data_IF_249783746430
#
_entry.id   IF_249783746430
#
_cell.length_a   1.000
_cell.length_b   1.000
_cell.length_c   1.000
_cell.angle_alpha   90.00
_cell.angle_beta   90.00
_cell.angle_gamma   90.00
#
_symmetry.space_group_name_H-M   'P 1'
#
loop_
_entity.id
_entity.type
_entity.pdbx_description
1 polymer ?
#
# COMPACT_ATOMS: atom_id res chain seq x y z
N UNK A 1 -19.16 8.20 -11.45
CA UNK A 1 -19.34 6.48 -11.95
C UNK A 1 -21.11 6.75 -12.11
N UNK A 2 -21.61 7.15 -13.04
CA UNK A 2 -22.96 6.44 -13.49
C UNK A 2 -23.85 5.84 -12.44
N UNK A 3 -24.88 6.11 -11.90
CA UNK A 3 -25.89 5.09 -10.99
C UNK A 3 -26.48 4.00 -11.95
N UNK A 4 -26.22 2.28 -11.82
CA UNK A 4 -26.55 1.52 -12.93
C UNK A 4 -28.31 1.86 -12.90
N UNK A 5 -29.08 1.55 -13.29
CA UNK A 5 -30.40 1.87 -14.03
C UNK A 5 -31.31 0.48 -13.20
N UNK A 6 -31.65 0.53 -12.15
CA UNK A 6 -32.18 -0.69 -11.56
C UNK A 6 -33.47 -1.42 -12.42
N UNK A 7 -32.55 -2.48 -13.21
CA UNK A 7 -34.54 -3.48 -14.72
C UNK A 7 -35.17 -3.57 -13.76
N UNK A 8 -35.54 -3.88 -12.45
CA UNK A 8 -36.80 -5.01 -11.46
C UNK A 8 -37.16 -3.80 -11.22
N UNK A 9 -38.56 -3.78 -10.90
CA UNK A 9 -39.99 -3.01 -10.57
C UNK A 9 -39.92 -3.10 -9.06
N UNK A 10 -39.63 -4.28 -8.77
CA UNK A 10 -39.15 -5.28 -7.26
C UNK A 10 -37.80 -4.85 -6.49
N UNK A 11 -36.68 -4.76 -7.58
CA UNK A 11 -35.87 -4.58 -6.52
C UNK A 11 -35.65 -2.52 -6.24
N UNK A 12 -36.90 -1.62 -6.86
CA UNK A 12 -36.72 -0.65 -6.59
C UNK A 12 -36.93 0.11 -4.75
N UNK A 13 -35.96 0.89 -4.14
CA UNK A 13 -36.29 1.24 -2.68
C UNK A 13 -37.62 2.24 -2.73
N UNK A 14 -38.69 1.19 -2.54
CA UNK A 14 -40.02 1.40 -2.06
C UNK A 14 -40.90 2.54 -0.53
N UNK A 15 -39.65 1.58 -0.19
CA UNK A 15 -40.38 2.28 1.63
C UNK A 15 -39.10 2.58 1.94
N UNK A 16 -39.67 3.97 3.15
CA UNK A 16 -38.42 4.68 3.69
C UNK A 16 -38.21 3.71 5.35
N UNK A 17 -37.00 3.77 5.78
CA UNK A 17 -37.18 3.80 7.01
C UNK A 17 -36.65 4.53 7.78
N UNK A 18 -37.27 4.90 9.15
CA UNK A 18 -36.44 6.21 10.02
C UNK A 18 -36.43 5.19 11.12
N UNK A 19 -35.15 5.73 11.66
CA UNK A 19 -34.66 4.98 13.07
C UNK A 19 -34.66 5.56 13.67
N UNK A 20 -34.50 6.21 15.16
CA UNK A 20 -33.97 6.70 16.49
C UNK A 20 -32.55 6.19 16.75
N UNK A 21 -31.73 6.52 16.84
CA UNK A 21 -30.40 5.77 17.37
C UNK A 21 -29.88 7.04 18.78
N UNK A 22 -29.46 6.14 19.56
CA UNK A 22 -28.41 6.96 20.89
C UNK A 22 -27.38 7.50 20.13
N UNK A 23 -27.02 8.78 20.57
CA UNK A 23 -25.09 9.23 20.44
C UNK A 23 -24.10 8.25 20.23
N UNK A 24 -24.22 7.05 21.14
CA UNK A 24 -23.18 5.86 21.26
C UNK A 24 -23.56 4.86 19.87
N UNK A 25 -24.27 5.12 19.51
CA UNK A 25 -24.85 3.84 18.43
C UNK A 25 -24.56 4.95 17.06
N UNK A 26 -24.83 6.06 17.13
CA UNK A 26 -24.92 6.80 16.06
C UNK A 26 -23.18 7.07 15.94
N UNK A 27 -22.33 7.51 16.85
CA UNK A 27 -20.87 7.06 16.68
C UNK A 27 -20.86 6.10 16.19
N UNK A 28 -20.49 4.96 16.44
CA UNK A 28 -20.56 3.55 16.66
C UNK A 28 -20.42 3.29 15.04
N UNK A 29 -21.88 3.74 14.45
CA UNK A 29 -22.06 3.64 12.89
C UNK A 29 -21.30 4.44 11.54
N UNK A 30 -21.09 5.79 12.61
CA UNK A 30 -20.57 6.60 11.65
C UNK A 30 -18.45 6.39 11.55
N UNK A 31 -18.44 5.54 12.58
CA UNK A 31 -16.69 5.31 12.58
C UNK A 31 -16.66 3.77 11.74
N UNK A 32 -17.78 2.77 11.48
CA UNK A 32 -17.84 1.83 10.43
C UNK A 32 -18.24 2.71 9.05
N UNK A 33 -18.67 3.15 9.53
CA UNK A 33 -19.35 4.07 7.59
C UNK A 33 -17.80 4.76 7.12
N UNK A 34 -16.91 5.29 7.91
CA UNK A 34 -15.90 5.65 7.44
C UNK A 34 -14.48 4.58 7.24
N UNK A 35 -14.70 3.62 7.90
CA UNK A 35 -13.83 2.80 7.46
C UNK A 35 -14.32 1.40 6.70
N UNK A 36 -15.78 1.66 6.03
CA UNK A 36 -16.03 1.08 4.94
C UNK A 36 -16.16 1.39 3.40
N UNK A 37 -16.57 0.17 2.79
CA UNK A 37 -16.98 0.66 1.14
C UNK A 37 -18.45 1.60 1.01
N UNK A 38 -19.05 2.01 2.40
CA UNK A 38 -19.87 2.42 2.19
C UNK A 38 -19.99 4.30 2.02
N UNK A 39 -20.94 4.77 0.90
CA UNK A 39 -20.53 6.22 0.59
C UNK A 39 -21.31 6.83 1.51
N UNK A 40 -21.98 6.45 2.83
CA UNK A 40 -23.03 7.15 3.86
C UNK A 40 -23.84 6.08 5.13
N UNK A 41 -23.80 7.03 5.88
CA UNK A 41 -24.75 6.26 6.82
C UNK A 41 -25.96 5.27 6.16
N UNK A 42 -26.68 5.75 5.58
CA UNK A 42 -28.06 5.12 4.52
C UNK A 42 -27.74 3.98 3.87
N UNK A 43 -26.52 3.75 3.30
CA UNK A 43 -25.80 2.57 2.93
C UNK A 43 -25.54 1.60 3.63
N UNK A 44 -24.62 2.08 4.53
CA UNK A 44 -24.55 1.52 5.14
C UNK A 44 -25.25 0.52 6.25
N UNK A 45 -26.00 1.09 6.69
CA UNK A 45 -27.88 0.35 7.68
C UNK A 45 -28.28 -0.19 6.20
N UNK A 46 -28.65 0.24 5.42
CA UNK A 46 -28.98 -1.07 4.61
C UNK A 46 -28.42 -1.80 4.47
N UNK A 47 -26.92 -2.38 4.08
CA UNK A 47 -26.40 -3.34 3.96
C UNK A 47 -26.09 -4.43 5.35
N UNK A 48 -26.12 -3.48 6.31
CA UNK A 48 -26.28 -4.29 7.72
C UNK A 48 -27.76 -4.62 7.44
N UNK A 49 -29.26 -4.14 7.84
CA UNK A 49 -30.66 -5.16 7.69
C UNK A 49 -31.35 -5.70 6.43
N UNK A 50 -30.05 -5.72 5.37
CA UNK A 50 -30.04 -6.29 4.63
C UNK A 50 -29.11 -7.82 4.30
N UNK A 51 -28.22 -7.95 5.66
CA UNK A 51 -27.16 -9.14 5.95
C UNK A 51 -26.33 -9.15 4.94
N UNK A 52 -25.81 -7.95 4.09
CA UNK A 52 -25.02 -7.87 2.58
C UNK A 52 -23.90 -7.59 3.33
N UNK A 53 -23.00 -8.28 2.77
CA UNK A 53 -21.20 -7.91 3.22
C UNK A 53 -20.74 -6.43 2.84
N UNK A 54 -20.72 -6.36 4.22
CA UNK A 54 -19.72 -4.58 4.54
C UNK A 54 -18.42 -4.82 4.82
N UNK A 55 -18.13 -4.86 3.64
CA UNK A 55 -15.93 -4.56 3.47
C UNK A 55 -15.56 -3.51 4.62
N UNK A 56 -14.68 -3.91 5.58
CA UNK A 56 -14.45 -2.79 6.36
C UNK A 56 -12.88 -2.76 6.00
N UNK A 57 -12.19 -1.98 5.90
CA UNK A 57 -10.77 -1.46 5.68
C UNK A 57 -10.34 -1.19 6.46
N UNK A 58 -9.75 -2.24 6.66
CA UNK A 58 -8.70 -1.75 7.80
C UNK A 58 -7.34 -1.47 7.49
N UNK A 59 -7.23 -0.07 7.50
CA UNK A 59 -5.92 0.21 7.28
C UNK A 59 -4.67 0.26 8.20
N UNK A 60 -3.85 -0.63 7.83
CA UNK A 60 -3.20 -1.36 8.88
C UNK A 60 -1.80 -0.29 8.65
N UNK A 61 -1.79 0.51 9.64
CA UNK A 61 -0.79 1.57 10.07
C UNK A 61 -0.09 1.55 9.88
N UNK A 62 0.85 0.18 10.78
CA UNK A 62 1.85 -0.84 11.00
C UNK A 62 2.84 -0.38 9.54
N UNK A 63 1.64 -0.89 8.42
CA UNK A 63 2.47 -1.30 7.26
C UNK A 63 3.09 0.32 6.18
N UNK A 64 2.85 1.33 7.04
CA UNK A 64 3.03 2.42 6.06
C UNK A 64 4.19 2.99 6.65
N UNK A 65 4.91 3.04 7.46
CA UNK A 65 6.38 3.07 7.85
C UNK A 65 7.60 2.24 7.11
N UNK A 66 7.24 1.40 7.07
CA UNK A 66 8.06 0.19 6.19
C UNK A 66 8.39 0.12 4.90
N UNK A 67 6.77 0.51 4.63
CA UNK A 67 6.41 1.04 2.93
C UNK A 67 7.17 2.39 2.62
N UNK A 68 6.76 3.69 3.39
CA UNK A 68 7.86 4.81 3.22
C UNK A 68 9.30 4.29 2.82
N UNK A 69 10.46 3.43 3.76
CA UNK A 69 11.19 3.07 3.36
C UNK A 69 11.96 2.81 2.78
N UNK A 70 10.95 1.71 2.12
CA UNK A 70 11.45 1.29 0.90
C UNK A 70 11.47 1.89 -0.61
N UNK A 71 10.20 2.59 -0.53
CA UNK A 71 10.37 3.74 -1.58
C UNK A 71 11.26 4.90 -1.07
N UNK A 72 12.00 5.34 -0.77
CA UNK A 72 13.09 5.71 -0.11
C UNK A 72 14.33 4.90 -1.28
N UNK A 73 14.30 3.74 -0.12
CA UNK A 73 15.48 3.02 -1.19
C UNK A 73 15.61 2.79 -2.56
N UNK A 74 14.11 2.99 -2.91
CA UNK A 74 13.77 2.86 -4.78
C UNK A 74 14.57 3.97 -5.46
N UNK A 75 14.00 5.33 -4.88
CA UNK A 75 14.76 6.49 -5.05
C UNK A 75 15.65 6.62 -5.12
N UNK A 76 16.66 6.26 -4.20
CA UNK A 76 18.20 6.30 -3.80
C UNK A 76 19.07 5.68 -4.91
N UNK A 77 18.30 4.16 -5.00
CA UNK A 77 18.88 3.34 -5.90
C UNK A 77 18.70 3.71 -7.49
N UNK A 78 17.57 4.35 -7.59
CA UNK A 78 17.82 5.06 -9.32
C UNK A 78 18.50 6.29 -9.24
N UNK A 79 18.76 7.16 -8.33
CA UNK A 79 19.41 8.38 -8.38
C UNK A 79 21.12 7.57 -8.58
N UNK A 80 21.01 6.64 -7.96
CA UNK A 80 22.61 6.08 -8.49
C UNK A 80 22.80 5.14 -9.78
N UNK A 81 22.09 4.96 -10.22
CA UNK A 81 21.52 3.71 -11.11
C UNK A 81 22.16 5.12 -12.47
N UNK A 82 21.71 6.23 -12.26
CA UNK A 82 21.55 7.38 -13.14
C UNK A 82 22.58 7.63 -13.24
N UNK A 83 23.76 8.14 -12.26
CA UNK A 83 25.38 8.22 -12.02
C UNK A 83 25.91 7.26 -12.32
N UNK A 84 25.87 6.14 -12.37
CA UNK A 84 26.40 5.32 -12.83
C UNK A 84 26.39 5.14 -14.67
N UNK A 85 25.07 5.32 -15.22
CA UNK A 85 25.17 5.33 -16.25
C UNK A 85 26.17 6.84 -16.93
N UNK A 86 25.79 7.70 -16.17
CA UNK A 86 27.12 8.77 -16.61
C UNK A 86 28.10 8.63 -16.54
N UNK A 87 28.81 7.94 -15.43
CA UNK A 87 30.16 7.88 -15.24
C UNK A 87 30.33 6.77 -16.67
N UNK A 88 29.60 5.62 -16.97
CA UNK A 88 29.83 4.92 -18.24
C UNK A 88 29.93 5.50 -19.39
N UNK A 89 29.13 6.79 -19.38
CA UNK A 89 29.45 7.24 -20.88
C UNK A 89 31.00 8.39 -20.63
N UNK A 90 31.24 9.06 -19.70
CA UNK A 90 32.39 9.71 -19.46
C UNK A 90 33.50 8.75 -19.97
N UNK A 91 33.60 7.66 -19.39
CA UNK A 91 34.20 6.26 -19.33
C UNK A 91 34.92 6.84 -21.22
N UNK A 92 33.59 5.83 -21.67
CA UNK A 92 33.77 5.71 -23.21
C UNK A 92 34.16 7.03 -23.90
N UNK A 93 33.86 8.10 -23.49
CA UNK A 93 33.79 9.60 -24.41
C UNK A 93 35.59 9.83 -24.17
N UNK A 94 36.47 9.62 -22.69
CA UNK A 94 37.72 9.52 -22.44
C UNK A 94 38.68 9.33 -23.70
N UNK A 95 39.34 10.33 -24.00
CA UNK A 95 40.53 9.74 -24.91
C UNK A 95 41.96 9.79 -23.79
N UNK A 96 41.98 9.91 -22.60
CA UNK A 96 43.13 9.65 -21.75
C UNK A 96 42.69 8.28 -21.09
N UNK A 97 44.20 7.91 -21.32
CA UNK A 97 43.90 6.00 -19.59
C UNK A 97 43.57 6.68 -18.59
N UNK A 98 44.22 7.88 -18.16
CA UNK A 98 44.18 8.32 -16.65
C UNK A 98 42.69 8.94 -16.34
N UNK A 99 41.99 9.50 -17.34
CA UNK A 99 40.48 10.16 -16.96
C UNK A 99 39.42 8.73 -16.55
N UNK A 100 40.12 7.59 -18.11
CA UNK A 100 39.25 6.29 -17.85
C UNK A 100 39.38 5.50 -16.73
N UNK A 101 40.48 5.85 -16.02
CA UNK A 101 40.85 5.24 -15.02
C UNK A 101 40.08 5.47 -13.70
N UNK A 102 39.98 6.92 -13.48
CA UNK A 102 39.51 7.96 -12.21
C UNK A 102 37.76 7.30 -13.10
N UNK A 103 37.15 7.50 -13.96
CA UNK A 103 35.41 7.00 -13.92
C UNK A 103 35.45 5.41 -13.44
N UNK A 104 36.01 4.56 -13.56
CA UNK A 104 36.43 3.45 -12.99
C UNK A 104 36.52 3.50 -11.63
N UNK A 105 36.75 4.37 -10.95
CA UNK A 105 37.64 4.17 -9.52
C UNK A 105 36.13 4.93 -9.17
N UNK A 106 35.54 6.13 -9.68
CA UNK A 106 34.57 6.30 -8.99
C UNK A 106 33.11 5.85 -9.76
N UNK A 107 32.93 4.66 -10.21
CA UNK A 107 32.15 3.66 -10.84
C UNK A 107 32.00 2.87 -9.38
N UNK A 108 33.21 2.00 -8.95
CA UNK A 108 33.01 1.17 -8.10
C UNK A 108 32.22 2.09 -6.84
N UNK A 109 32.95 3.12 -6.59
CA UNK A 109 32.49 3.44 -5.14
C UNK A 109 30.99 3.56 -5.28
N UNK A 110 30.03 3.67 -6.08
CA UNK A 110 28.68 3.54 -7.02
C UNK A 110 28.18 2.62 -6.74
N UNK A 111 28.63 1.58 -6.72
CA UNK A 111 28.38 0.00 -6.86
C UNK A 111 28.40 -0.39 -5.28
N UNK A 112 29.57 -0.42 -4.45
CA UNK A 112 29.81 -0.34 -2.82
C UNK A 112 28.09 0.52 -2.53
N UNK A 113 27.87 1.58 -2.87
CA UNK A 113 26.51 2.56 -2.50
C UNK A 113 25.36 1.15 -2.78
N UNK A 114 25.38 0.64 -3.86
CA UNK A 114 24.32 0.07 -3.74
C UNK A 114 23.88 -0.59 -3.39
N UNK A 115 25.14 -1.94 -3.11
CA UNK A 115 24.93 -2.92 -2.43
C UNK A 115 24.82 -2.72 -0.83
N UNK A 116 24.94 -1.74 0.13
CA UNK A 116 24.37 -1.28 0.79
C UNK A 116 23.00 -1.21 0.74
N UNK A 117 22.61 -0.62 0.10
CA UNK A 117 20.62 -0.23 -0.30
C UNK A 117 20.44 -1.57 -0.33
N UNK A 118 20.99 -2.43 -0.89
CA UNK A 118 20.18 -3.75 -1.63
C UNK A 118 20.18 -4.59 0.23
N UNK A 119 21.08 -4.87 0.90
CA UNK A 119 21.24 -5.56 2.07
C UNK A 119 19.81 -4.87 2.83
N UNK A 120 19.63 -3.85 2.78
CA UNK A 120 18.85 -2.64 3.72
C UNK A 120 17.59 -2.62 2.93
N UNK A 121 16.98 -3.32 2.01
CA UNK A 121 16.16 -3.29 1.24
C UNK A 121 15.76 -4.92 1.57
N UNK A 122 16.78 -5.81 1.60
CA UNK A 122 16.55 -7.27 1.78
C UNK A 122 16.08 -7.69 3.04
N UNK A 123 17.37 -6.86 4.74
CA UNK A 123 16.07 -6.79 5.95
C UNK A 123 14.89 -6.61 5.56
N UNK A 124 14.44 -5.19 4.91
CA UNK A 124 13.00 -4.73 5.26
C UNK A 124 12.29 -5.94 4.43
N UNK A 125 12.33 -6.26 3.35
CA UNK A 125 11.42 -7.27 2.40
C UNK A 125 11.55 -8.83 3.26
N UNK A 126 12.45 -8.85 4.37
CA UNK A 126 12.22 -10.36 5.33
C UNK A 126 11.35 -9.96 6.18
N UNK A 127 11.91 -8.79 6.92
CA UNK A 127 10.82 -8.39 8.10
C UNK A 127 9.03 -8.18 7.32
N UNK A 128 8.87 -8.25 6.39
CA UNK A 128 7.77 -7.77 5.80
C UNK A 128 7.25 -9.04 5.62
N UNK A 129 7.97 -10.53 4.91
CA UNK A 129 7.41 -11.34 4.73
C UNK A 129 7.48 -12.24 5.90
N UNK A 130 7.58 -11.85 6.98
CA UNK A 130 7.41 -12.52 8.55
C UNK A 130 6.58 -12.28 8.98
N UNK A 131 6.15 -10.71 9.05
CA UNK A 131 5.01 -10.20 9.38
C UNK A 131 3.61 -11.15 8.35
N UNK A 132 3.84 -10.91 7.34
CA UNK A 132 2.69 -11.66 6.30
C UNK A 132 2.64 -13.10 6.69
N UNK A 133 3.22 -13.91 7.07
CA UNK A 133 3.03 -15.30 7.25
C UNK A 133 2.80 -15.40 8.85
N UNK A 134 3.00 -14.46 9.83
CA UNK A 134 2.50 -15.04 11.11
C UNK A 134 0.94 -14.09 10.78
N UNK A 135 0.38 -13.17 10.49
CA UNK A 135 -0.70 -12.99 10.22
C UNK A 135 -1.93 -13.73 9.70
N UNK A 136 -0.62 -14.30 8.53
CA UNK A 136 -1.93 -15.67 7.89
C UNK A 136 -2.17 -17.03 8.32
N UNK A 137 -1.37 -16.83 9.79
CA UNK A 137 -1.68 -18.37 10.51
C UNK A 137 -2.65 -17.88 11.10
N UNK A 138 -2.75 -16.91 12.05
CA UNK A 138 -3.41 -16.02 13.06
C UNK A 138 -5.16 -16.00 12.37
N UNK A 139 -5.31 -15.72 11.36
CA UNK A 139 -6.59 -15.95 10.42
C UNK A 139 -7.22 -17.54 10.17
N UNK A 140 -6.19 -18.32 10.53
CA UNK A 140 -6.55 -19.78 10.31
C UNK A 140 -7.16 -19.85 11.27
N UNK A 141 -7.06 -19.99 12.48
CA UNK A 141 -7.50 -20.16 14.43
C UNK A 141 -8.33 -19.26 14.61
N UNK A 142 -8.87 -18.50 14.16
CA UNK A 142 -10.03 -17.53 14.69
C UNK A 142 -11.60 -17.63 13.63
N UNK A 143 -11.35 -18.25 12.74
CA UNK A 143 -12.53 -18.80 11.59
C UNK A 143 -12.85 -20.32 12.07
N UNK A 144 -12.46 -20.83 12.76
CA UNK A 144 -13.07 -22.04 13.46
C UNK A 144 -13.77 -22.29 14.76
N UNK A 145 -14.52 -21.61 14.60
CA UNK A 145 -15.87 -21.72 16.03
C UNK A 145 -17.26 -21.29 15.44
#
# INVERSE_FOLDING_TARGET
MPRPKIKKEEEKLKHYIRIRVDEQTLKRLNKMQKMSDCKGLSQLARKILMQEPVQIFHRDISMNGPMEELAMIRKEIRSIGININQQTYHFHTSQSKAARMFYVERTKELYEKIEIKIERLLEITDKLAHKWLQKSSVEKTSGGS
#
